data_IF_189656465654
#
_entry.id   IF_189656465654
#
_cell.length_a   1.000
_cell.length_b   1.000
_cell.length_c   1.000
_cell.angle_alpha   90.00
_cell.angle_beta   90.00
_cell.angle_gamma   90.00
#
_symmetry.space_group_name_H-M   'P 1'
#
loop_
_entity.id
_entity.type
_entity.pdbx_description
1 polymer ?
#
# COMPACT_ATOMS: atom_id res chain seq x y z
N UNK A 1 9.38 11.88 15.65
CA UNK A 1 8.40 11.78 15.14
C UNK A 1 6.71 12.25 15.41
N UNK A 2 6.17 13.39 14.52
CA UNK A 2 5.13 14.06 15.30
C UNK A 2 3.88 14.05 15.07
N UNK A 3 4.01 13.07 14.11
CA UNK A 3 2.60 12.68 13.22
C UNK A 3 1.80 11.40 14.22
N UNK A 4 0.84 10.68 14.69
CA UNK A 4 0.18 9.66 15.29
C UNK A 4 1.42 9.25 16.87
N UNK A 5 1.29 10.10 17.98
CA UNK A 5 2.81 9.91 19.23
C UNK A 5 2.69 9.17 19.72
N UNK A 6 1.34 8.23 19.36
CA UNK A 6 0.61 7.50 20.67
C UNK A 6 1.25 5.90 19.77
N UNK A 7 0.91 6.19 18.40
CA UNK A 7 1.14 4.56 17.78
C UNK A 7 2.71 4.11 17.96
N UNK A 8 3.52 5.15 17.98
CA UNK A 8 5.24 5.10 18.23
C UNK A 8 5.54 4.70 19.54
N UNK A 9 4.86 5.70 20.43
CA UNK A 9 4.71 5.01 22.22
C UNK A 9 4.79 3.70 22.08
N UNK A 10 3.47 3.16 21.72
CA UNK A 10 3.17 1.91 21.97
C UNK A 10 3.63 0.59 20.79
N UNK A 11 4.06 1.02 20.07
CA UNK A 11 5.19 0.24 18.87
C UNK A 11 3.75 -0.60 18.00
N UNK A 12 2.25 0.34 18.36
CA UNK A 12 1.29 -0.88 17.51
C UNK A 12 0.75 -0.48 16.23
N UNK A 13 1.99 0.37 15.06
CA UNK A 13 2.18 0.62 13.51
C UNK A 13 2.98 -0.68 13.10
N UNK A 14 2.35 -0.88 11.75
CA UNK A 14 2.74 -2.08 11.07
C UNK A 14 3.28 -1.47 9.74
N UNK A 15 4.33 -1.78 9.28
CA UNK A 15 4.59 -1.41 8.43
C UNK A 15 4.77 -2.93 6.70
N UNK A 16 4.06 -2.15 5.59
CA UNK A 16 3.75 -3.30 4.82
C UNK A 16 4.74 -2.61 3.52
N UNK A 17 5.39 -3.30 2.58
CA UNK A 17 6.49 -2.99 1.86
C UNK A 17 6.73 -4.29 0.88
N UNK A 18 6.81 -3.98 -0.55
CA UNK A 18 7.02 -5.11 -1.14
C UNK A 18 8.74 -5.59 -0.92
N UNK A 19 8.79 -6.62 -1.50
CA UNK A 19 10.15 -7.30 -1.74
C UNK A 19 11.73 -6.81 -2.06
N UNK A 20 11.17 -5.84 -2.72
CA UNK A 20 12.56 -4.92 -3.41
C UNK A 20 13.95 -5.44 -2.69
N UNK A 21 14.42 -5.92 -3.91
CA UNK A 21 16.05 -5.99 -2.91
C UNK A 21 16.74 -4.78 -2.10
N UNK A 22 16.74 -3.37 -2.05
CA UNK A 22 15.98 -2.72 -1.37
C UNK A 22 16.01 -2.32 0.19
N UNK A 23 14.73 -2.85 -0.40
CA UNK A 23 14.16 -2.96 0.97
C UNK A 23 14.11 -4.05 1.91
N UNK A 24 14.66 -5.33 1.27
CA UNK A 24 15.06 -6.52 2.23
C UNK A 24 16.37 -6.47 2.11
N UNK A 25 17.22 -5.30 1.86
CA UNK A 25 18.92 -5.33 2.29
C UNK A 25 19.13 -5.79 3.70
N UNK A 26 20.43 -6.14 4.00
CA UNK A 26 21.05 -6.02 5.28
C UNK A 26 20.49 -4.66 6.38
N UNK A 27 20.52 -3.93 5.79
CA UNK A 27 21.24 -2.50 6.77
C UNK A 27 19.58 -2.03 6.95
N UNK A 28 18.65 -2.76 6.57
CA UNK A 28 17.32 -2.39 6.47
C UNK A 28 16.64 -3.20 7.64
N UNK A 29 17.10 -4.63 7.23
CA UNK A 29 16.73 -5.87 8.34
C UNK A 29 17.25 -5.69 10.03
N UNK A 30 18.30 -5.15 9.59
CA UNK A 30 19.19 -4.39 11.13
C UNK A 30 18.17 -3.46 11.60
N UNK A 31 18.13 -2.06 10.95
CA UNK A 31 17.31 -1.12 11.37
C UNK A 31 15.79 -1.55 11.86
N UNK A 32 15.40 -2.41 11.43
CA UNK A 32 13.65 -2.47 11.36
C UNK A 32 13.99 -3.59 13.29
N UNK A 33 15.09 -4.54 13.44
CA UNK A 33 15.22 -5.35 14.18
C UNK A 33 15.47 -4.42 15.55
N UNK A 34 16.37 -3.35 15.18
CA UNK A 34 16.98 -2.56 16.09
C UNK A 34 15.52 -1.67 16.92
N UNK A 35 14.94 -0.89 16.05
CA UNK A 35 13.39 -0.50 16.54
C UNK A 35 12.18 -1.54 16.50
N UNK A 36 12.55 -2.67 16.53
CA UNK A 36 11.42 -3.20 16.86
C UNK A 36 10.21 -3.11 15.99
N UNK A 37 10.48 -2.47 14.75
CA UNK A 37 9.47 -2.70 13.85
C UNK A 37 8.53 -3.84 13.21
N UNK A 38 7.46 -3.77 13.00
CA UNK A 38 6.24 -4.72 12.74
C UNK A 38 6.24 -4.34 11.48
N UNK A 39 6.46 -5.42 10.55
CA UNK A 39 6.32 -6.18 9.53
C UNK A 39 5.27 -6.94 9.09
N UNK A 40 4.51 -6.68 7.68
CA UNK A 40 3.51 -7.89 7.26
C UNK A 40 4.45 -7.96 6.16
N UNK A 41 4.20 -9.41 6.15
CA UNK A 41 4.87 -10.29 5.32
C UNK A 41 4.08 -10.09 4.17
N UNK A 42 5.13 -9.93 2.73
CA UNK A 42 4.36 -9.46 1.48
C UNK A 42 4.97 -11.08 0.31
N UNK A 43 3.91 -11.27 -0.16
CA UNK A 43 4.44 -12.43 -1.44
C UNK A 43 5.09 -11.96 -2.40
N UNK A 44 5.76 -12.49 -3.15
CA UNK A 44 6.47 -12.28 -4.19
C UNK A 44 5.80 -11.95 -5.61
N UNK A 45 5.41 -11.17 -6.24
CA UNK A 45 4.94 -10.89 -7.10
C UNK A 45 3.02 -10.59 -7.03
N UNK A 46 2.57 -10.57 -6.02
CA UNK A 46 1.39 -9.98 -5.60
C UNK A 46 1.10 -9.04 -5.26
N UNK A 47 1.09 -7.79 -6.81
CA UNK A 47 1.18 -6.54 -6.76
C UNK A 47 -0.65 -6.48 -6.43
N UNK A 48 -1.66 -7.33 -6.65
CA UNK A 48 -2.97 -7.46 -5.84
C UNK A 48 -2.95 -7.61 -5.02
N UNK A 49 -2.33 -7.89 -4.13
CA UNK A 49 -1.85 -7.49 -2.09
C UNK A 49 -1.25 -6.38 -1.85
N UNK A 50 -1.26 -5.81 -2.67
CA UNK A 50 -0.70 -4.26 -1.96
C UNK A 50 -0.97 -3.16 -2.28
N UNK A 51 -1.87 -2.34 -1.31
CA UNK A 51 -2.93 -1.51 -1.33
C UNK A 51 -1.98 -0.23 -1.98
N UNK A 52 -0.83 0.15 -2.20
CA UNK A 52 -0.28 0.99 -3.12
C UNK A 52 -0.34 0.97 -4.56
N UNK A 53 -0.32 -0.24 -4.89
CA UNK A 53 -0.49 -1.18 -6.37
C UNK A 53 -1.60 -1.37 -6.78
N UNK A 54 -2.40 -2.17 -5.93
CA UNK A 54 -4.00 -1.93 -6.50
C UNK A 54 -4.81 -0.87 -6.34
N UNK A 55 -5.11 0.24 -5.65
CA UNK A 55 -5.07 1.23 -5.68
C UNK A 55 -4.90 2.67 -5.32
N UNK A 56 -3.84 2.77 -4.46
CA UNK A 56 -3.20 4.67 -4.19
C UNK A 56 -2.39 5.43 -5.66
N UNK A 57 -2.13 4.25 -6.60
CA UNK A 57 -0.98 4.28 -7.73
C UNK A 57 -2.46 4.51 -8.75
N UNK A 58 -3.09 3.55 -8.59
CA UNK A 58 -4.46 3.98 -10.21
C UNK A 58 -5.20 5.21 -9.80
N UNK A 59 -5.52 5.41 -8.65
CA UNK A 59 -5.89 6.78 -8.30
C UNK A 59 -5.39 8.13 -8.97
N UNK A 60 -3.72 8.10 -8.20
CA UNK A 60 -2.93 9.10 -8.12
C UNK A 60 -2.77 9.45 -9.92
N UNK A 61 -2.98 7.97 -10.88
CA UNK A 61 -2.22 8.64 -12.53
C UNK A 61 -3.29 8.79 -12.98
N UNK A 62 -4.75 8.34 -12.74
CA UNK A 62 -6.18 8.76 -13.04
C UNK A 62 -6.09 10.20 -12.88
N UNK A 63 -5.47 11.04 -11.68
CA UNK A 63 -5.74 12.57 -12.05
C UNK A 63 -4.45 12.96 -12.72
N UNK A 64 -3.64 12.51 -12.62
CA UNK A 64 -2.00 12.96 -13.46
C UNK A 64 -2.50 12.32 -14.99
N UNK A 65 -3.35 11.83 -15.76
CA UNK A 65 -3.36 11.01 -16.79
C UNK A 65 -3.79 11.94 -17.99
N UNK A 66 -2.54 12.77 -18.94
CA UNK A 66 -3.30 13.39 -20.08
C UNK A 66 -2.61 15.01 -19.82
N UNK A 67 -2.12 14.79 -18.67
CA UNK A 67 -1.21 16.47 -18.14
C UNK A 67 -0.12 16.24 -18.53
N UNK A 68 0.69 16.97 -19.54
CA UNK A 68 1.67 17.24 -19.49
C UNK A 68 2.74 17.96 -18.85
N UNK A 69 3.72 18.02 -17.57
CA UNK A 69 3.76 18.53 -16.71
C UNK A 69 5.50 18.70 -17.34
N UNK A 70 5.76 19.95 -16.91
CA UNK A 70 7.53 20.71 -17.64
C UNK A 70 8.09 20.68 -16.25
N UNK A 71 8.19 20.92 -15.15
CA UNK A 71 9.26 20.88 -13.97
C UNK A 71 8.95 20.00 -12.82
N UNK A 72 9.81 19.20 -12.33
CA UNK A 72 10.01 18.38 -10.86
C UNK A 72 9.05 19.07 -10.15
N UNK A 73 9.18 20.34 -10.32
CA UNK A 73 7.92 21.58 -9.05
C UNK A 73 6.89 21.04 -9.28
N UNK A 74 5.87 20.95 -10.66
CA UNK A 74 5.11 20.86 -10.97
C UNK A 74 4.83 19.35 -10.65
N UNK A 75 5.41 18.39 -11.18
CA UNK A 75 5.54 16.94 -10.84
C UNK A 75 5.04 16.87 -9.14
N UNK A 76 5.72 17.51 -8.52
CA UNK A 76 5.66 17.31 -6.72
C UNK A 76 3.87 17.99 -6.81
N UNK A 77 3.77 18.98 -6.80
CA UNK A 77 2.40 19.72 -6.42
C UNK A 77 1.41 18.94 -6.66
N UNK A 78 1.35 18.95 -8.33
CA UNK A 78 -0.03 18.03 -8.93
C UNK A 78 -0.19 16.66 -8.16
N UNK A 79 1.25 15.95 -8.07
CA UNK A 79 0.79 14.59 -6.92
C UNK A 79 0.68 14.66 -5.34
N UNK A 80 0.76 15.99 -4.80
CA UNK A 80 0.50 15.93 -3.76
C UNK A 80 -0.97 16.36 -3.44
N UNK A 81 -0.94 17.23 -4.67
CA UNK A 81 -2.47 17.79 -5.25
C UNK A 81 -3.48 16.43 -5.08
N UNK A 82 -3.06 15.89 -5.87
CA UNK A 82 -3.88 14.40 -6.56
C UNK A 82 -4.31 13.39 -5.54
N UNK A 83 -3.34 13.90 -4.53
CA UNK A 83 -2.84 12.41 -3.00
C UNK A 83 -3.83 13.41 -2.17
N UNK A 84 -3.82 14.84 -1.44
CA UNK A 84 -4.76 15.08 -0.51
C UNK A 84 -6.34 15.18 -1.06
N UNK A 85 -6.42 15.03 -2.42
CA UNK A 85 -7.94 15.37 -3.08
C UNK A 85 -8.57 13.72 -2.48
N UNK A 86 -7.80 12.98 -2.13
CA UNK A 86 -8.60 11.37 -1.65
C UNK A 86 -8.93 11.22 -0.38
N UNK A 87 -10.45 11.42 -0.45
CA UNK A 87 -11.10 11.31 0.82
C UNK A 87 -10.70 10.60 1.99
N UNK A 88 -10.17 10.68 3.18
CA UNK A 88 -10.09 10.19 3.92
C UNK A 88 -10.57 8.19 4.20
N UNK A 89 -11.80 8.51 3.96
CA UNK A 89 -12.85 7.22 4.19
C UNK A 89 -12.66 6.53 3.01
N UNK A 90 -11.73 6.72 1.82
CA UNK A 90 -11.45 5.77 0.76
C UNK A 90 -9.89 5.43 1.01
N UNK A 91 -9.28 5.82 2.12
CA UNK A 91 -8.00 5.10 2.52
C UNK A 91 -8.70 4.08 3.64
N UNK A 92 -9.68 3.90 4.46
CA UNK A 92 -10.19 2.87 5.38
C UNK A 92 -10.80 2.07 4.48
N UNK A 93 -11.67 2.30 3.09
CA UNK A 93 -12.19 1.70 2.55
C UNK A 93 -11.22 0.72 2.01
N UNK A 94 -10.03 1.06 1.47
CA UNK A 94 -8.86 0.35 1.41
C UNK A 94 -8.54 -0.56 1.80
N UNK A 95 -8.33 -0.47 3.44
CA UNK A 95 -7.92 -1.20 4.50
C UNK A 95 -8.81 -2.76 4.46
N UNK A 96 -10.14 -2.29 3.87
CA UNK A 96 -11.38 -3.29 3.67
C UNK A 96 -11.07 -4.32 3.10
N UNK A 97 -11.02 -3.26 1.38
CA UNK A 97 -10.31 -4.11 0.44
C UNK A 97 -9.67 -4.89 0.65
N UNK A 98 -8.51 -4.39 1.52
CA UNK A 98 -6.92 -5.37 1.29
C UNK A 98 -7.61 -6.62 2.14
N UNK A 99 -8.40 -6.95 3.31
CA UNK A 99 -8.96 -8.22 3.90
C UNK A 99 -9.60 -8.73 3.21
N UNK A 100 -10.21 -8.35 2.39
CA UNK A 100 -11.47 -9.17 1.14
C UNK A 100 -10.35 -9.84 0.10
N UNK A 101 -9.36 -8.81 0.10
CA UNK A 101 -8.36 -9.40 -1.22
C UNK A 101 -7.25 -10.72 -0.89
N UNK A 102 -7.30 -10.41 0.62
CA UNK A 102 -6.31 -11.60 1.53
C UNK A 102 -7.66 -12.94 1.31
N UNK A 103 -8.78 -12.59 1.38
CA UNK A 103 -9.29 -13.83 1.44
C UNK A 103 -10.03 -14.38 0.13
N UNK A 104 -9.70 -13.73 -1.04
CA UNK A 104 -10.23 -14.05 -2.42
C UNK A 104 -8.46 -14.97 -2.77
N UNK A 105 -7.44 -14.55 -2.21
CA UNK A 105 -6.16 -15.44 -2.64
C UNK A 105 -5.87 -16.43 -1.51
N UNK A 106 -6.25 -16.66 -0.33
CA UNK A 106 -6.70 -18.07 -0.06
C UNK A 106 -7.83 -19.01 -0.96
N UNK A 107 -8.66 -18.15 -0.88
CA UNK A 107 -10.17 -19.15 -2.16
C UNK A 107 -9.33 -19.49 -3.26
N UNK A 108 -8.22 -18.77 -4.00
CA UNK A 108 -7.68 -19.04 -5.14
C UNK A 108 -6.50 -19.95 -4.96
N UNK A 109 -6.10 -19.78 -3.80
CA UNK A 109 -4.85 -21.26 -3.74
C UNK A 109 -3.76 -20.57 -3.88
N UNK A 110 -3.78 -18.89 -3.79
CA UNK A 110 -1.85 -18.24 -3.95
C UNK A 110 -2.16 -18.05 -5.70
N UNK A 111 -3.31 -18.76 -6.58
CA UNK A 111 -3.39 -17.58 -7.75
C UNK A 111 -4.08 -16.24 -7.85
N UNK A 112 -3.55 -15.58 -8.93
CA UNK A 112 -4.43 -14.72 -9.11
C UNK A 112 -5.39 -14.56 -9.32
N UNK A 113 -6.62 -13.41 -8.62
CA UNK A 113 -8.36 -13.39 -8.49
C UNK A 113 -8.88 -12.16 -9.52
N UNK A 114 -7.78 -11.82 -10.03
CA UNK A 114 -8.66 -10.60 -11.28
C UNK A 114 -9.73 -10.90 -12.16
N UNK A 115 -10.95 -10.68 -12.15
CA UNK A 115 -11.93 -11.20 -13.15
C UNK A 115 -12.70 -11.81 -12.71
N UNK A 116 -12.70 -12.91 -11.55
CA UNK A 116 -13.53 -13.38 -11.09
C UNK A 116 -14.80 -12.44 -9.98
N UNK A 117 -15.84 -12.73 -10.20
CA UNK A 117 -16.91 -12.59 -9.32
C UNK A 117 -16.78 -13.91 -8.42
N UNK A 118 -16.29 -13.81 -7.63
CA UNK A 118 -15.95 -14.81 -6.24
C UNK A 118 -17.44 -13.91 -5.12
N UNK A 119 -18.06 -14.73 -4.96
CA UNK A 119 -19.28 -14.52 -3.89
C UNK A 119 -19.07 -14.91 -2.89
N UNK A 120 -18.66 -13.73 -1.86
CA UNK A 120 -17.97 -14.10 -0.25
C UNK A 120 -18.94 -14.81 0.59
N UNK A 121 -20.54 -15.57 0.12
CA UNK A 121 -21.10 -16.08 0.67
C UNK A 121 -20.57 -17.56 0.87
N UNK A 122 -19.99 -18.11 1.83
CA UNK A 122 -20.29 -19.16 3.09
C UNK A 122 -19.72 -18.90 4.22
#
# INVERSE_FOLDING_TARGET
RTKRPKLWAENSWFLHHDNAPSHTALILREFFSKFSTNIVPQPSYSPDLTPCDFWLFSKLKRQLRGNRLESIEDIKRESLCALMAIPEIDFQNCFEDWKKRWHKCIIAKGDYFEGDDIDFEE
#
